data_IF_320702728182
#
_entry.id   IF_320702728182
#
_cell.length_a   1.000
_cell.length_b   1.000
_cell.length_c   1.000
_cell.angle_alpha   90.00
_cell.angle_beta   90.00
_cell.angle_gamma   90.00
#
_symmetry.space_group_name_H-M   'P 1'
#
loop_
_entity.id
_entity.type
_entity.pdbx_description
1 polymer ?
#
# COMPACT_ATOMS: atom_id res chain seq x y z
N UNK A 1 27.27 -17.94 5.52
CA UNK A 1 27.34 -16.93 4.46
C UNK A 1 26.26 -15.90 4.61
N UNK A 2 27.05 -14.35 4.34
CA UNK A 2 26.45 -13.62 4.37
C UNK A 2 25.10 -13.43 2.88
N UNK A 3 23.97 -12.90 3.70
CA UNK A 3 23.24 -12.42 2.48
C UNK A 3 23.30 -11.01 1.77
N UNK A 4 23.39 -11.02 0.52
CA UNK A 4 23.77 -9.81 -0.06
C UNK A 4 22.25 -8.47 0.36
N UNK A 5 22.45 -7.65 0.53
CA UNK A 5 21.19 -6.42 0.97
C UNK A 5 20.15 -7.03 0.26
N UNK A 6 19.87 -7.12 -1.37
CA UNK A 6 19.19 -7.37 -2.34
C UNK A 6 18.44 -8.82 -1.44
N UNK A 7 18.88 -9.64 -1.39
CA UNK A 7 18.47 -10.83 -0.60
C UNK A 7 17.80 -10.78 0.86
N UNK A 8 18.22 -10.04 1.88
CA UNK A 8 17.94 -9.49 2.54
C UNK A 8 16.03 -8.82 2.48
N UNK A 9 16.24 -7.95 1.69
CA UNK A 9 15.02 -7.22 1.64
C UNK A 9 14.22 -7.61 -0.06
N UNK A 10 14.05 -8.86 0.04
CA UNK A 10 13.56 -9.12 -1.11
C UNK A 10 12.27 -9.60 -0.85
N UNK A 11 11.06 -9.23 -1.47
CA UNK A 11 9.33 -9.29 -1.16
C UNK A 11 8.87 -9.78 -2.33
N UNK A 12 9.71 -10.69 -3.18
CA UNK A 12 9.37 -10.81 -4.93
C UNK A 12 8.10 -11.96 -3.94
N UNK A 13 6.75 -12.31 -4.35
CA UNK A 13 5.96 -12.83 -4.07
C UNK A 13 4.70 -12.81 -2.94
N UNK A 14 5.69 -11.67 -2.72
CA UNK A 14 4.73 -10.91 -1.23
C UNK A 14 3.43 -9.98 -1.87
N UNK A 15 2.69 -9.43 -1.13
CA UNK A 15 1.49 -8.35 -1.34
C UNK A 15 1.49 -7.18 -0.12
N UNK A 16 1.91 -6.76 -0.45
CA UNK A 16 1.06 -5.58 0.65
C UNK A 16 0.00 -4.52 0.03
N UNK A 17 -0.36 -3.95 1.08
CA UNK A 17 -2.11 -3.25 1.08
C UNK A 17 -0.98 -2.09 2.45
N UNK A 18 -1.62 -0.69 1.61
CA UNK A 18 -1.17 0.66 1.45
C UNK A 18 -1.97 1.40 2.11
N UNK A 19 -2.47 1.74 3.47
CA UNK A 19 -3.62 2.63 3.09
C UNK A 19 -2.80 3.98 3.50
N UNK A 20 -4.11 5.18 2.88
CA UNK A 20 -3.07 6.21 3.11
C UNK A 20 -1.53 6.03 1.70
N UNK A 21 -1.75 5.78 0.71
CA UNK A 21 -0.61 5.13 -0.27
C UNK A 21 -0.81 6.09 -1.31
N UNK A 22 -1.86 7.34 -1.37
CA UNK A 22 -1.61 8.08 -2.66
C UNK A 22 -0.83 9.18 -2.66
N UNK A 23 -0.10 9.68 -1.48
CA UNK A 23 1.19 10.46 -1.44
C UNK A 23 1.76 10.43 -0.36
N UNK A 24 2.94 11.40 -0.15
CA UNK A 24 3.54 11.56 0.88
C UNK A 24 4.24 10.18 1.76
N UNK A 25 4.11 9.90 3.00
CA UNK A 25 4.95 9.17 3.42
C UNK A 25 4.64 7.61 3.04
N UNK A 26 2.84 7.40 2.94
CA UNK A 26 2.29 6.29 2.38
C UNK A 26 3.03 6.07 0.43
N UNK A 27 2.80 6.80 -0.49
CA UNK A 27 3.28 6.77 -1.62
C UNK A 27 4.52 6.37 -1.18
N UNK A 28 5.87 6.60 -0.43
CA UNK A 28 7.06 6.04 -0.44
C UNK A 28 7.17 4.83 -0.20
N UNK A 29 6.39 4.45 0.86
CA UNK A 29 6.40 3.39 1.15
C UNK A 29 6.14 2.05 0.12
N UNK A 30 5.05 2.75 -0.54
CA UNK A 30 4.96 1.93 -1.68
C UNK A 30 5.29 1.49 -2.60
N UNK A 31 6.04 2.01 -2.69
CA UNK A 31 7.64 2.28 -3.55
C UNK A 31 8.33 2.00 -3.36
N UNK A 32 9.18 1.69 -2.26
CA UNK A 32 9.95 1.03 -1.80
C UNK A 32 9.82 -0.19 -1.51
N UNK A 33 8.29 -0.85 -0.98
CA UNK A 33 7.99 -2.07 -1.01
C UNK A 33 8.27 -3.22 -1.98
N UNK A 34 7.38 -2.34 -3.28
CA UNK A 34 7.43 -2.33 -4.55
C UNK A 34 8.83 -2.42 -5.20
N UNK A 35 9.62 -2.06 -5.12
CA UNK A 35 11.21 -1.71 -5.43
C UNK A 35 11.68 -2.90 -5.01
N UNK A 36 11.19 -3.18 -3.69
CA UNK A 36 12.00 -4.95 -3.36
C UNK A 36 11.31 -5.65 -3.75
N UNK A 37 10.14 -6.14 -4.85
CA UNK A 37 9.55 -7.11 -5.40
C UNK A 37 8.03 -7.45 -5.09
N UNK A 38 7.35 -6.56 -4.10
CA UNK A 38 6.22 -7.15 -3.42
C UNK A 38 5.00 -6.46 -4.58
N UNK A 39 4.27 -6.91 -4.66
CA UNK A 39 3.02 -6.51 -4.81
C UNK A 39 2.14 -5.48 -4.82
N UNK A 40 1.72 -5.11 -4.88
CA UNK A 40 1.31 -3.33 -4.00
C UNK A 40 -0.49 -3.10 -4.25
N UNK A 41 -1.29 -3.04 -3.01
CA UNK A 41 -2.14 -2.55 -3.25
C UNK A 41 -2.30 -1.19 -2.20
N UNK A 42 -2.45 -0.30 -2.93
CA UNK A 42 -3.03 1.42 -2.04
C UNK A 42 -3.89 1.35 -2.50
N UNK A 43 -4.34 2.66 -0.86
CA UNK A 43 -5.84 2.65 -0.74
C UNK A 43 -6.05 4.23 -0.03
N UNK A 44 -7.26 4.72 -0.45
CA UNK A 44 -6.96 6.14 -0.25
C UNK A 44 -8.72 6.42 -0.04
N UNK A 45 -8.94 7.86 0.54
CA UNK A 45 -10.47 8.19 0.10
C UNK A 45 -10.80 8.29 -1.71
N UNK A 46 -9.87 9.08 -2.19
CA UNK A 46 -9.49 9.91 -3.34
C UNK A 46 -9.01 9.22 -4.11
N UNK A 47 -10.27 8.40 -5.10
CA UNK A 47 -9.79 7.93 -6.33
C UNK A 47 -8.78 8.14 -7.44
N UNK A 48 -8.46 9.85 -7.63
CA UNK A 48 -7.82 10.85 -8.57
C UNK A 48 -6.76 10.61 -7.81
N UNK A 49 -6.76 10.65 -6.71
CA UNK A 49 -5.20 10.77 -6.52
C UNK A 49 -4.73 9.13 -6.12
N UNK A 50 -5.61 8.40 -5.93
CA UNK A 50 -4.40 6.93 -6.28
C UNK A 50 -4.36 6.46 -7.37
N UNK A 51 -5.00 7.25 -8.49
CA UNK A 51 -4.88 7.06 -9.81
C UNK A 51 -3.22 7.39 -10.64
N UNK A 52 -2.91 8.58 -9.91
CA UNK A 52 -1.70 8.96 -10.03
C UNK A 52 -1.00 7.97 -9.29
N UNK A 53 -1.12 7.91 -8.21
CA UNK A 53 -0.27 7.09 -7.54
C UNK A 53 -0.05 5.42 -7.62
N UNK A 54 -0.77 5.19 -8.66
CA UNK A 54 -0.57 4.26 -9.04
C UNK A 54 0.21 3.84 -10.40
N UNK A 55 0.13 5.02 -11.25
CA UNK A 55 0.42 5.58 -12.62
C UNK A 55 1.78 5.57 -12.36
N UNK A 56 2.00 6.12 -10.99
CA UNK A 56 3.37 6.38 -10.81
C UNK A 56 4.42 5.17 -10.56
N UNK A 57 4.05 4.17 -9.93
CA UNK A 57 4.52 3.20 -8.97
C UNK A 57 4.50 2.41 -10.30
N UNK A 58 3.69 2.28 -11.34
CA UNK A 58 3.95 1.19 -13.00
C UNK A 58 4.56 1.90 -13.31
N UNK A 59 4.53 2.78 -13.68
CA UNK A 59 5.69 3.44 -15.00
C UNK A 59 7.05 3.09 -13.91
N UNK A 60 7.10 2.64 -12.61
CA UNK A 60 8.87 2.68 -12.08
C UNK A 60 8.99 0.82 -12.22
N UNK A 61 7.70 0.13 -13.05
CA UNK A 61 7.66 -1.09 -13.26
C UNK A 61 7.37 -1.97 -12.07
N UNK A 62 6.46 -1.32 -10.98
CA UNK A 62 6.15 -2.22 -9.88
C UNK A 62 4.56 -2.18 -9.92
N UNK A 63 3.97 -4.06 -9.80
CA UNK A 63 2.77 -4.08 -9.96
C UNK A 63 1.53 -3.49 -8.98
N UNK A 64 1.13 -2.49 -9.38
CA UNK A 64 0.12 -1.55 -8.50
C UNK A 64 -0.65 -1.63 -8.90
N UNK A 65 -2.11 -1.73 -8.09
CA UNK A 65 -3.48 -1.23 -7.83
C UNK A 65 -3.99 -0.72 -7.15
N UNK A 66 -5.39 0.15 -7.06
CA UNK A 66 -5.84 0.51 -5.66
C UNK A 66 -7.33 0.81 -5.74
N UNK A 67 -7.95 0.55 -4.46
CA UNK A 67 -8.97 0.11 -4.35
C UNK A 67 -9.36 1.81 -3.03
N UNK A 68 -10.32 2.47 -3.60
CA UNK A 68 -10.87 4.05 -3.03
C UNK A 68 -11.23 3.27 -1.58
N UNK A 69 -11.42 3.84 -0.51
CA UNK A 69 -11.73 3.13 0.59
C UNK A 69 -11.38 4.57 1.68
N UNK A 70 -12.42 5.05 2.71
CA UNK A 70 -12.50 5.55 3.98
C UNK A 70 -11.97 4.24 4.85
N UNK A 71 -10.48 4.37 5.47
CA UNK A 71 -10.70 4.19 6.91
C UNK A 71 -11.25 4.06 7.93
N UNK A 72 -11.76 5.18 7.62
CA UNK A 72 -12.69 5.71 9.52
C UNK A 72 -13.97 5.19 9.03
N UNK A 73 -14.29 4.24 8.32
CA UNK A 73 -15.31 3.50 8.33
C UNK A 73 -15.10 1.99 8.05
N UNK A 74 -15.75 1.28 8.93
CA UNK A 74 -15.90 0.05 9.14
C UNK A 74 -16.12 -0.89 7.63
N UNK A 75 -17.04 -0.60 7.15
CA UNK A 75 -17.58 -1.08 6.01
C UNK A 75 -16.57 -1.07 5.05
N UNK A 76 -15.54 0.35 5.04
CA UNK A 76 -14.94 0.83 4.00
C UNK A 76 -13.30 -0.75 4.05
N UNK A 77 -13.26 -0.53 5.16
CA UNK A 77 -12.45 -1.66 5.67
C UNK A 77 -12.69 -3.07 5.15
N UNK A 78 -13.76 -3.55 5.31
CA UNK A 78 -13.92 -4.91 5.43
C UNK A 78 -13.64 -4.64 3.56
N UNK A 79 -14.30 -4.23 2.73
CA UNK A 79 -14.48 -3.80 1.23
C UNK A 79 -13.10 -3.88 0.93
N UNK A 80 -12.02 -3.32 1.45
CA UNK A 80 -11.07 -2.85 1.12
C UNK A 80 -10.07 -4.55 0.68
N UNK A 81 -10.71 -4.98 2.40
CA UNK A 81 -9.82 -5.83 2.45
C UNK A 81 -10.05 -7.21 1.46
N UNK A 82 -11.56 -7.71 0.84
CA UNK A 82 -11.88 -8.10 0.12
C UNK A 82 -11.51 -8.20 -1.01
N UNK A 83 -11.13 -6.62 -1.58
CA UNK A 83 -10.75 -6.55 -3.06
C UNK A 83 -9.34 -6.90 -3.30
N UNK A 84 -8.71 -6.61 -2.16
CA UNK A 84 -7.66 -6.93 -1.81
C UNK A 84 -7.29 -8.09 -1.90
N UNK A 85 -7.94 -9.17 -1.41
CA UNK A 85 -8.11 -10.61 -1.96
C UNK A 85 -8.69 -11.01 -2.49
N UNK A 86 -9.16 -10.87 -3.26
CA UNK A 86 -10.15 -11.09 -4.74
C UNK A 86 -8.79 -10.67 -5.83
N UNK A 87 -8.61 -9.59 -5.89
CA UNK A 87 -7.32 -9.30 -6.89
C UNK A 87 -5.77 -9.69 -6.71
N UNK A 88 -5.55 -9.72 -5.91
CA UNK A 88 -4.34 -10.29 -5.45
C UNK A 88 -3.88 -11.31 -4.56
N UNK A 89 -5.10 -12.36 -4.13
CA UNK A 89 -4.78 -13.73 -3.32
C UNK A 89 -4.55 -13.48 -1.83
N UNK A 90 -3.45 -12.60 -1.16
CA UNK A 90 -3.07 -12.79 0.12
C UNK A 90 -2.82 -11.01 0.45
N UNK A 91 -2.39 -11.27 1.46
CA UNK A 91 -1.97 -9.85 1.99
C UNK A 91 -1.10 -10.36 2.80
N UNK A 92 0.51 -10.08 2.86
CA UNK A 92 1.18 -10.65 3.69
C UNK A 92 2.24 -9.32 4.71
N UNK A 93 1.69 -8.02 3.97
CA UNK A 93 2.15 -7.19 4.89
C UNK A 93 0.97 -5.82 4.56
N UNK A 94 0.98 -5.40 5.83
CA UNK A 94 0.07 -4.00 6.01
C UNK A 94 0.64 -3.06 6.78
N UNK A 95 0.60 -1.85 5.90
CA UNK A 95 1.14 -0.56 6.44
C UNK A 95 -0.15 0.31 6.35
N UNK A 96 -0.49 0.49 7.68
CA UNK A 96 -1.44 1.92 8.45
C UNK A 96 -0.73 2.86 8.04
N UNK A 97 -1.01 3.80 7.37
CA UNK A 97 -0.42 5.33 7.04
C UNK A 97 -1.58 5.90 7.35
N UNK A 98 -2.78 5.40 6.88
CA UNK A 98 -3.91 6.36 6.88
C UNK A 98 -4.16 6.78 8.41
N UNK A 99 -3.87 5.99 9.58
CA UNK A 99 -4.14 6.35 11.09
C UNK A 99 -3.12 7.09 11.68
N UNK A 100 -2.76 7.23 11.32
CA UNK A 100 -1.05 8.44 11.54
C UNK A 100 -1.49 9.18 11.61
N UNK A 101 -2.55 10.00 11.05
CA UNK A 101 -2.34 11.16 10.45
C UNK A 101 -3.51 11.92 11.96
N UNK A 102 -4.02 11.33 12.84
CA UNK A 102 -4.54 11.86 13.99
C UNK A 102 -3.85 12.37 15.31
N UNK A 103 -2.75 11.75 15.23
CA UNK A 103 -2.21 11.68 15.87
C UNK A 103 -1.81 13.42 16.64
N UNK A 104 -2.71 13.57 16.90
CA UNK A 104 -2.27 14.20 17.32
C UNK A 104 -2.46 14.37 17.64
N UNK A 105 -2.90 14.56 17.54
CA UNK A 105 -3.05 14.32 18.33
C UNK A 105 -3.11 14.96 18.43
N UNK A 106 -3.31 14.16 18.92
CA UNK A 106 -3.46 14.22 18.78
C UNK A 106 -3.67 14.46 19.12
N UNK A 107 -3.93 13.74 19.28
CA UNK A 107 -4.33 13.90 19.05
C UNK A 107 -4.41 14.32 18.86
N UNK A 108 -4.42 13.71 19.19
CA UNK A 108 -4.77 13.77 18.83
C UNK A 108 -4.61 13.76 18.53
#
# INVERSE_FOLDING_TARGET
MARTVQQLFDLTGKTALVTGGSRGLGLQMAHALGEAGARIMVSSRKASDLEQAVAQLQAAGIDARWVAADCAKEADIHHLVDETLQRMGEVDILVNNAGASWGAPAED
#
